data_IF_739072683260
#
_entry.id   IF_739072683260
#
_cell.length_a   1.000
_cell.length_b   1.000
_cell.length_c   1.000
_cell.angle_alpha   90.00
_cell.angle_beta   90.00
_cell.angle_gamma   90.00
#
_symmetry.space_group_name_H-M   'P 1'
#
loop_
_entity.id
_entity.type
_entity.pdbx_description
1 polymer ?
#
# COMPACT_ATOMS: atom_id res chain seq x y z
N UNK A 1 -6.21 -23.10 -5.72
CA UNK A 1 -7.71 -23.18 -5.26
C UNK A 1 -8.05 -21.83 -4.74
N UNK A 2 -8.39 -20.82 -5.50
CA UNK A 2 -8.66 -19.07 -4.76
C UNK A 2 -9.55 -19.28 -3.81
N UNK A 3 -8.91 -18.33 -2.86
CA UNK A 3 -10.18 -17.59 -1.55
C UNK A 3 -11.26 -17.60 -2.32
N UNK A 4 -12.29 -18.50 -1.32
CA UNK A 4 -13.80 -18.41 -1.61
C UNK A 4 -14.01 -17.08 -1.06
N UNK A 5 -14.27 -15.79 -2.55
CA UNK A 5 -14.43 -14.01 -1.92
C UNK A 5 -15.84 -13.97 -0.99
N UNK A 6 -16.09 -15.30 -0.84
CA UNK A 6 -17.88 -15.05 0.07
C UNK A 6 -17.34 -14.39 1.65
N UNK A 7 -16.03 -14.86 2.29
CA UNK A 7 -15.80 -14.65 3.26
C UNK A 7 -15.90 -12.97 3.02
N UNK A 8 -15.58 -12.36 2.39
CA UNK A 8 -14.73 -10.63 2.15
C UNK A 8 -16.47 -9.72 1.89
N UNK A 9 -16.73 -8.65 3.05
CA UNK A 9 -18.17 -8.24 2.05
C UNK A 9 -17.61 -7.03 0.82
N UNK A 10 -18.68 -7.59 0.07
CA UNK A 10 -18.47 -6.77 -1.05
C UNK A 10 -18.66 -5.79 -1.69
N UNK A 11 -19.86 -5.08 -0.52
CA UNK A 11 -20.01 -3.79 -0.47
C UNK A 11 -19.14 -2.74 -0.08
N UNK A 12 -18.94 -3.40 1.18
CA UNK A 12 -17.13 -2.59 1.96
C UNK A 12 -15.88 -2.55 1.24
N UNK A 13 -16.44 -3.75 0.52
CA UNK A 13 -14.77 -3.55 -0.56
C UNK A 13 -15.29 -2.50 -1.53
N UNK A 14 -15.66 -2.43 -2.10
CA UNK A 14 -16.40 -1.28 -3.23
C UNK A 14 -16.35 -0.21 -2.30
N UNK A 15 -16.81 0.40 -0.94
CA UNK A 15 -16.68 1.50 -0.47
C UNK A 15 -14.92 1.87 0.20
N UNK A 16 -13.80 0.77 0.40
CA UNK A 16 -13.04 0.84 0.22
C UNK A 16 -12.26 1.23 -0.69
N UNK A 17 -12.54 0.40 -1.75
CA UNK A 17 -12.06 1.18 -3.56
C UNK A 17 -11.93 3.09 -3.76
N UNK A 18 -13.25 3.31 -3.22
CA UNK A 18 -13.65 4.85 -3.70
C UNK A 18 -13.31 5.35 -2.51
N UNK A 19 -12.75 5.04 -0.98
CA UNK A 19 -11.54 5.90 -0.50
C UNK A 19 -10.96 5.55 -1.01
N UNK A 20 -9.93 4.97 -1.33
CA UNK A 20 -8.70 4.63 -1.72
C UNK A 20 -8.21 5.63 -2.90
N UNK A 21 -9.75 6.01 -4.28
CA UNK A 21 -9.17 6.42 -5.34
C UNK A 21 -9.57 7.80 -5.13
N UNK A 22 -11.30 8.20 -4.36
CA UNK A 22 -11.05 9.34 -3.94
C UNK A 22 -10.49 10.46 -2.89
N UNK A 23 -9.83 9.36 -1.85
CA UNK A 23 -9.51 10.08 -0.95
C UNK A 23 -7.79 9.77 -0.52
N UNK A 24 -7.44 8.43 -0.75
CA UNK A 24 -6.46 8.40 -0.32
C UNK A 24 -5.34 9.00 -1.42
N UNK A 25 -5.80 8.43 -2.77
CA UNK A 25 -4.80 8.69 -3.82
C UNK A 25 -5.19 10.26 -4.40
N UNK A 26 -6.54 10.75 -4.12
CA UNK A 26 -7.42 11.78 -4.23
C UNK A 26 -6.92 12.13 -5.93
N UNK A 27 -7.15 10.98 -7.12
CA UNK A 27 -7.22 11.29 -8.51
C UNK A 27 -7.73 12.37 -9.13
N UNK A 28 -7.23 12.61 -10.11
CA UNK A 28 -7.06 13.95 -10.73
C UNK A 28 -7.94 13.56 -11.87
N UNK A 29 -8.88 14.50 -12.92
CA UNK A 29 -9.37 13.99 -13.79
C UNK A 29 -8.08 14.22 -14.54
N UNK A 30 -8.69 13.31 -15.96
CA UNK A 30 -7.85 12.70 -17.13
C UNK A 30 -6.12 12.20 -16.65
N UNK A 31 -5.83 12.00 -15.32
CA UNK A 31 -4.76 11.64 -14.44
C UNK A 31 -4.70 9.96 -14.89
N UNK A 32 -3.51 9.18 -15.00
CA UNK A 32 -3.21 8.42 -15.50
C UNK A 32 -2.85 7.10 -14.00
N UNK A 33 -3.10 6.36 -13.52
CA UNK A 33 -2.65 5.37 -12.74
C UNK A 33 -2.15 4.37 -12.87
N UNK A 34 -0.92 4.04 -12.39
CA UNK A 34 -0.04 3.12 -11.86
C UNK A 34 -0.49 2.19 -10.91
N UNK A 35 -0.85 1.41 -11.05
CA UNK A 35 -1.43 0.17 -9.63
C UNK A 35 -0.29 -1.15 -9.46
N UNK A 36 0.11 -1.21 -8.70
CA UNK A 36 1.11 -2.32 -8.23
C UNK A 36 0.04 -3.10 -7.22
N UNK A 37 -0.09 -4.19 -7.22
CA UNK A 37 -0.75 -5.30 -6.73
C UNK A 37 -0.30 -6.82 -6.37
N UNK A 38 -0.44 -7.61 -5.59
CA UNK A 38 -0.49 -9.33 -5.33
C UNK A 38 -1.90 -9.39 -6.52
N UNK A 39 -1.59 -10.92 -7.00
CA UNK A 39 -2.41 -11.71 -8.25
C UNK A 39 -3.75 -11.73 -6.78
N UNK A 40 -4.01 -12.09 -5.45
CA UNK A 40 -5.05 -12.28 -4.11
C UNK A 40 -5.41 -11.11 -4.47
N UNK A 41 -5.26 -10.03 -4.55
CA UNK A 41 -6.00 -8.75 -4.63
C UNK A 41 -6.91 -7.91 -5.75
N UNK A 42 -6.45 -9.08 -6.86
CA UNK A 42 -7.47 -8.56 -8.07
C UNK A 42 -8.83 -8.54 -7.93
N UNK A 43 -9.95 -8.61 -6.85
CA UNK A 43 -10.81 -8.41 -6.95
C UNK A 43 -11.12 -6.76 -6.36
N UNK A 44 -10.09 -6.85 -5.35
CA UNK A 44 -9.79 -4.89 -5.20
C UNK A 44 -9.40 -4.39 -6.02
N UNK A 45 -8.22 -4.59 -6.52
CA UNK A 45 -8.05 -4.35 -7.98
C UNK A 45 -9.22 -3.69 -8.96
N UNK A 46 -9.85 -4.63 -9.65
CA UNK A 46 -11.34 -4.59 -10.08
C UNK A 46 -12.25 -3.38 -9.78
N UNK A 47 -12.34 -2.77 -9.07
CA UNK A 47 -13.15 -2.14 -7.60
C UNK A 47 -12.56 -0.63 -7.75
N UNK A 48 -10.90 -0.52 -7.56
CA UNK A 48 -10.22 0.54 -8.08
C UNK A 48 -10.12 0.70 -9.30
N UNK A 49 -9.80 0.24 -10.19
CA UNK A 49 -9.94 0.65 -11.42
C UNK A 49 -11.36 0.93 -12.24
N UNK A 50 -12.68 0.54 -11.74
CA UNK A 50 -13.52 0.58 -11.88
C UNK A 50 -14.12 2.62 -10.89
N UNK A 51 -13.46 2.85 -10.55
CA UNK A 51 -13.73 4.18 -9.50
C UNK A 51 -12.90 5.00 -9.87
N UNK A 52 -11.70 4.46 -10.45
CA UNK A 52 -10.33 5.43 -11.26
C UNK A 52 -11.12 6.31 -12.19
N UNK A 53 -11.96 5.14 -13.28
CA UNK A 53 -12.34 6.02 -14.08
C UNK A 53 -13.88 6.43 -13.97
N UNK A 54 -14.61 5.86 -12.96
CA UNK A 54 -15.58 7.11 -12.50
C UNK A 54 -15.21 8.34 -11.50
N UNK A 55 -13.82 8.68 -11.25
CA UNK A 55 -12.82 10.00 -10.74
C UNK A 55 -12.50 10.40 -12.09
N UNK A 56 -12.81 10.23 -13.64
CA UNK A 56 -11.78 10.66 -14.73
C UNK A 56 -10.50 10.03 -15.15
N UNK A 57 -9.97 9.00 -14.83
CA UNK A 57 -8.47 8.59 -14.61
C UNK A 57 -8.61 8.64 -16.29
N UNK A 58 -7.39 9.08 -16.91
CA UNK A 58 -7.03 8.39 -18.20
C UNK A 58 -6.83 6.88 -18.26
N UNK A 59 -6.07 6.65 -18.21
CA UNK A 59 -5.57 4.89 -18.14
C UNK A 59 -4.97 4.75 -16.87
N UNK A 60 -5.69 3.38 -16.61
CA UNK A 60 -5.42 2.66 -15.30
C UNK A 60 -4.49 1.51 -15.89
N UNK A 61 -3.25 1.38 -15.40
CA UNK A 61 -2.28 0.57 -16.00
C UNK A 61 -1.76 -0.65 -15.05
N UNK A 62 -2.53 -1.99 -14.38
CA UNK A 62 -2.08 -2.86 -13.30
C UNK A 62 -1.04 -3.69 -13.68
N UNK A 63 -0.22 -3.84 -12.49
CA UNK A 63 1.03 -4.30 -12.25
C UNK A 63 0.73 -5.09 -11.49
N UNK A 64 1.09 -6.95 -11.57
CA UNK A 64 0.82 -7.54 -10.68
C UNK A 64 2.34 -8.03 -10.27
N UNK A 65 1.99 -8.64 -8.78
CA UNK A 65 3.53 -9.61 -8.34
C UNK A 65 2.60 -11.13 -8.17
N UNK A 66 3.21 -12.62 -8.30
CA UNK A 66 2.74 -13.91 -7.35
C UNK A 66 3.66 -14.44 -7.03
N UNK A 67 3.06 -14.80 -5.70
CA UNK A 67 4.30 -15.56 -4.89
C UNK A 67 5.49 -16.68 -5.55
N UNK A 68 4.13 -17.65 -5.92
CA UNK A 68 4.81 -18.90 -6.64
C UNK A 68 5.81 -18.39 -7.55
N UNK A 69 5.66 -17.45 -8.81
CA UNK A 69 6.82 -17.08 -9.31
C UNK A 69 7.85 -16.64 -8.63
N UNK A 70 7.48 -16.17 -7.15
CA UNK A 70 8.70 -15.53 -6.83
C UNK A 70 9.43 -16.72 -6.23
N UNK A 71 8.85 -17.45 -5.30
CA UNK A 71 9.48 -18.82 -4.98
C UNK A 71 9.77 -19.54 -5.98
N UNK A 72 9.86 -19.95 -7.17
CA UNK A 72 9.74 -20.48 -8.55
C UNK A 72 11.56 -19.72 -8.68
N UNK A 73 11.64 -18.44 -8.33
CA UNK A 73 13.14 -18.10 -8.51
C UNK A 73 14.15 -18.82 -7.97
N UNK A 74 13.97 -18.78 -6.73
CA UNK A 74 14.31 -19.36 -5.52
C UNK A 74 14.81 -20.63 -5.40
N UNK A 75 13.64 -21.10 -6.13
CA UNK A 75 13.94 -23.20 -6.15
C UNK A 75 14.89 -22.84 -7.27
N UNK A 76 14.45 -22.67 -8.28
CA UNK A 76 15.18 -23.07 -9.68
C UNK A 76 16.04 -21.74 -10.29
N UNK A 77 15.80 -20.60 -9.80
CA UNK A 77 17.00 -19.12 -10.41
C UNK A 77 18.59 -19.62 -10.40
N UNK A 78 19.50 -19.03 -11.45
CA UNK A 78 20.27 -19.12 -11.44
C UNK A 78 21.63 -17.99 -10.15
N UNK A 79 22.42 -18.00 -9.44
CA UNK A 79 22.76 -16.81 -8.72
C UNK A 79 23.16 -15.36 -9.26
N UNK A 80 23.43 -16.05 -10.52
CA UNK A 80 23.51 -14.38 -11.55
C UNK A 80 21.99 -13.66 -11.62
N UNK A 81 21.14 -14.59 -11.43
CA UNK A 81 19.66 -14.30 -11.31
C UNK A 81 19.32 -13.37 -10.64
N UNK A 82 19.83 -13.35 -9.40
CA UNK A 82 19.18 -12.59 -8.19
C UNK A 82 20.18 -11.53 -8.40
N UNK A 83 20.99 -10.94 -9.13
CA UNK A 83 21.82 -9.66 -9.23
C UNK A 83 20.79 -8.50 -10.32
N UNK A 84 19.72 -9.19 -11.00
CA UNK A 84 18.79 -8.54 -11.81
C UNK A 84 17.60 -8.71 -11.00
N UNK A 85 17.04 -7.27 -11.96
CA UNK A 85 16.02 -6.76 -11.77
C UNK A 85 15.09 -6.39 -12.91
N UNK A 86 13.97 -5.92 -13.26
CA UNK A 86 12.94 -5.86 -14.41
C UNK A 86 13.11 -4.51 -14.48
N UNK A 87 14.62 -3.55 -15.00
CA UNK A 87 15.08 -2.24 -14.90
C UNK A 87 13.63 -1.77 -15.83
N UNK A 88 13.63 -1.87 -16.85
CA UNK A 88 12.56 -1.43 -18.05
C UNK A 88 11.46 -1.09 -17.47
N UNK A 89 10.45 -2.02 -16.65
CA UNK A 89 9.29 -2.10 -15.88
C UNK A 89 9.67 -0.56 -14.86
N UNK A 90 10.66 -0.81 -13.94
CA UNK A 90 10.84 0.60 -13.13
C UNK A 90 10.70 1.74 -13.75
N UNK A 91 11.69 1.50 -15.38
CA UNK A 91 11.76 3.20 -16.23
C UNK A 91 10.32 3.35 -16.61
N UNK A 92 9.50 2.45 -16.80
CA UNK A 92 8.49 2.65 -17.70
C UNK A 92 7.64 3.34 -16.48
N UNK A 93 7.42 2.73 -15.55
CA UNK A 93 7.21 3.66 -14.42
C UNK A 93 7.48 5.22 -13.85
N UNK A 94 8.44 4.68 -13.91
CA UNK A 94 9.46 6.60 -13.84
C UNK A 94 8.69 7.35 -15.12
N UNK A 95 8.90 6.93 -16.34
CA UNK A 95 8.56 7.78 -17.71
C UNK A 95 6.89 8.03 -17.23
N UNK A 96 5.83 7.29 -16.50
CA UNK A 96 4.51 7.39 -16.29
C UNK A 96 4.37 8.66 -15.06
N UNK A 97 5.15 8.12 -14.19
CA UNK A 97 5.39 9.33 -13.41
C UNK A 97 5.57 10.56 -13.67
N UNK A 98 7.02 10.86 -14.62
CA UNK A 98 6.94 12.07 -14.89
C UNK A 98 5.81 12.62 -16.15
N UNK A 99 4.95 11.95 -16.12
CA UNK A 99 4.33 12.70 -17.61
C UNK A 99 2.83 12.65 -16.08
N UNK A 100 3.02 13.08 -14.62
CA UNK A 100 2.12 13.17 -13.98
C UNK A 100 1.06 11.88 -13.79
N UNK A 101 1.19 10.34 -13.80
CA UNK A 101 0.59 9.31 -13.28
C UNK A 101 1.10 9.41 -11.79
N UNK A 102 -0.56 9.19 -11.19
CA UNK A 102 -0.42 9.06 -9.93
C UNK A 102 -0.29 7.26 -10.04
N UNK A 103 0.14 7.01 -8.48
CA UNK A 103 0.46 5.50 -8.08
C UNK A 103 -0.20 5.26 -6.92
N UNK A 104 -0.85 3.55 -6.81
CA UNK A 104 -1.10 3.11 -6.29
C UNK A 104 -0.55 1.80 -6.05
N UNK A 105 -0.61 0.97 -4.58
CA UNK A 105 0.09 -0.21 -4.43
C UNK A 105 -0.50 -0.69 -3.21
N UNK A 106 -1.30 -1.96 -4.03
CA UNK A 106 -2.05 -2.59 -2.99
C UNK A 106 -0.82 -3.85 -2.24
N UNK A 107 -1.55 -3.86 -0.72
CA UNK A 107 -0.84 -4.86 -0.24
C UNK A 107 -1.16 -6.13 0.59
N UNK A 108 -0.79 -6.66 0.78
CA UNK A 108 -1.55 -8.10 0.99
C UNK A 108 -0.89 -9.21 0.94
N UNK A 109 0.31 -9.01 0.89
CA UNK A 109 1.64 -10.26 0.31
C UNK A 109 1.35 -11.26 1.61
N UNK A 110 2.32 -12.20 1.34
CA UNK A 110 2.70 -13.31 2.72
C UNK A 110 3.98 -12.61 3.32
N UNK A 111 3.35 -11.68 4.36
CA UNK A 111 4.82 -11.50 5.39
C UNK A 111 5.97 -12.32 5.30
N UNK A 112 5.74 -13.64 5.54
CA UNK A 112 6.55 -15.29 5.69
C UNK A 112 6.80 -15.85 4.27
N UNK A 113 6.69 -14.93 3.16
CA UNK A 113 7.35 -15.55 2.13
C UNK A 113 8.55 -15.71 1.99
N UNK A 114 9.33 -15.33 2.50
CA UNK A 114 10.64 -15.57 1.88
C UNK A 114 11.30 -16.13 3.19
N UNK A 115 10.70 -16.28 4.22
CA UNK A 115 11.35 -16.78 5.62
C UNK A 115 12.34 -17.72 5.79
N UNK A 116 11.75 -18.98 5.00
CA UNK A 116 12.36 -20.24 4.80
C UNK A 116 13.32 -20.13 3.27
N UNK A 117 13.77 -18.96 2.52
CA UNK A 117 14.55 -18.63 1.70
C UNK A 117 16.51 -18.20 2.19
N UNK A 118 17.09 -19.04 1.89
CA UNK A 118 18.48 -18.31 1.47
C UNK A 118 18.79 -16.81 2.08
N UNK A 119 19.17 -16.10 3.84
CA UNK A 119 19.46 -14.91 3.64
C UNK A 119 20.17 -13.79 2.90
N UNK A 120 21.30 -14.65 1.71
CA UNK A 120 21.94 -14.03 1.50
C UNK A 120 21.64 -13.27 0.03
N UNK A 121 20.59 -14.40 -0.63
CA UNK A 121 20.06 -14.17 -1.95
C UNK A 121 18.20 -13.26 -1.71
N UNK A 122 18.20 -13.88 -0.51
CA UNK A 122 16.94 -12.25 -0.07
C UNK A 122 17.73 -11.31 -0.42
N UNK A 123 18.79 -10.76 0.44
CA UNK A 123 19.70 -9.73 0.59
C UNK A 123 19.86 -9.46 -0.93
N UNK A 124 20.46 -10.18 -1.24
CA UNK A 124 20.94 -10.18 -3.38
C UNK A 124 19.62 -9.38 -4.18
N UNK A 125 19.03 -9.86 -4.41
CA UNK A 125 17.43 -9.66 -4.66
C UNK A 125 16.50 -8.18 -4.37
N UNK A 126 16.70 -7.82 -3.00
CA UNK A 126 15.99 -6.98 -2.52
C UNK A 126 17.39 -5.77 -3.16
N UNK A 127 18.58 -6.06 -3.17
CA UNK A 127 19.42 -4.65 -3.22
C UNK A 127 19.35 -4.40 -4.86
N UNK A 128 19.14 -5.95 -5.76
CA UNK A 128 18.79 -5.50 -7.27
C UNK A 128 17.42 -4.99 -7.55
N UNK A 129 16.78 -5.01 -7.15
CA UNK A 129 15.06 -4.57 -6.91
C UNK A 129 15.32 -3.15 -6.59
N UNK A 130 15.87 -2.93 -5.31
CA UNK A 130 16.19 -1.36 -4.79
C UNK A 130 16.79 -0.27 -5.61
N UNK A 131 17.93 -1.28 -6.37
CA UNK A 131 18.57 0.02 -7.28
C UNK A 131 18.34 -0.01 -8.55
N UNK A 132 16.76 -0.77 -9.49
CA UNK A 132 16.41 -0.67 -10.47
C UNK A 132 15.04 0.09 -10.43
N UNK A 133 14.68 0.00 -8.97
CA UNK A 133 13.57 0.83 -8.66
C UNK A 133 13.92 2.04 -8.32
N UNK A 134 14.82 3.07 -7.86
CA UNK A 134 15.10 4.14 -7.76
C UNK A 134 14.38 5.45 -8.51
N UNK A 135 14.52 4.90 -9.80
CA UNK A 135 14.08 6.33 -10.60
C UNK A 135 12.83 6.13 -10.53
N UNK A 136 11.92 5.16 -10.13
CA UNK A 136 10.05 5.26 -9.93
C UNK A 136 10.33 5.69 -8.73
N UNK A 137 10.91 5.42 -7.47
CA UNK A 137 10.56 5.94 -5.97
C UNK A 137 10.99 6.98 -6.39
N UNK A 138 11.93 7.66 -7.01
CA UNK A 138 12.79 9.04 -6.78
C UNK A 138 11.08 9.96 -6.78
N UNK A 139 10.42 10.25 -7.27
CA UNK A 139 9.16 10.73 -7.58
C UNK A 139 8.06 11.11 -6.22
N UNK A 140 8.03 9.59 -6.06
CA UNK A 140 7.33 9.58 -5.16
C UNK A 140 7.46 9.71 -3.75
N UNK A 141 9.22 9.85 -3.18
CA UNK A 141 9.67 10.00 -2.16
C UNK A 141 9.53 10.94 -2.23
N UNK A 142 9.59 12.15 -3.17
CA UNK A 142 9.86 13.74 -3.19
C UNK A 142 8.58 14.40 -3.35
N UNK A 143 7.42 13.79 -3.28
CA UNK A 143 5.99 14.12 -3.09
C UNK A 143 5.68 14.98 -4.73
N UNK A 144 6.69 14.43 -5.78
CA UNK A 144 6.37 14.67 -7.15
C UNK A 144 4.78 14.70 -7.28
N UNK A 145 4.17 13.65 -7.11
CA UNK A 145 3.12 13.02 -7.47
C UNK A 145 2.30 12.34 -6.96
N UNK A 146 0.92 12.14 -6.23
CA UNK A 146 -0.40 11.81 -5.64
C UNK A 146 0.05 10.02 -5.55
N UNK A 147 0.03 9.66 -4.57
CA UNK A 147 0.42 8.37 -3.96
C UNK A 147 -0.82 7.88 -2.75
N UNK A 148 -0.67 6.34 -3.00
CA UNK A 148 -1.48 5.96 -1.92
C UNK A 148 -0.93 4.38 -1.46
N UNK A 149 -1.30 3.79 -0.32
CA UNK A 149 -1.19 2.17 -0.15
C UNK A 149 -2.40 2.27 0.28
N UNK A 150 -2.96 1.00 0.03
CA UNK A 150 -4.28 -0.22 0.48
C UNK A 150 -4.15 -1.24 0.68
N UNK A 151 -4.79 -1.81 1.80
CA UNK A 151 -4.51 -2.93 2.37
C UNK A 151 -5.76 -4.24 1.52
N UNK A 152 -4.95 -5.14 1.57
CA UNK A 152 -5.98 -6.47 0.80
C UNK A 152 -5.57 -7.86 1.48
N UNK A 153 -6.84 -7.97 2.16
CA UNK A 153 -6.96 -9.25 3.27
C UNK A 153 -6.74 -10.56 2.37
N UNK A 154 -5.49 -10.87 2.69
CA UNK A 154 -5.27 -11.72 1.67
C UNK A 154 -5.43 -13.20 3.18
N UNK A 155 -5.17 -14.45 2.62
CA UNK A 155 -5.44 -15.72 3.19
C UNK A 155 -4.13 -15.92 3.80
N UNK A 156 -2.60 -15.63 3.21
CA UNK A 156 -1.84 -15.77 4.15
C UNK A 156 -1.42 -14.60 5.19
N UNK A 157 -1.82 -13.41 4.93
CA UNK A 157 -2.09 -12.17 5.82
C UNK A 157 -2.48 -12.74 7.00
N UNK A 158 -3.97 -12.81 6.59
CA UNK A 158 -5.18 -13.48 7.84
C UNK A 158 -4.64 -14.56 8.72
N UNK A 159 -3.73 -15.58 7.94
CA UNK A 159 -3.30 -17.02 9.21
C UNK A 159 -2.08 -16.50 10.13
N UNK A 160 -1.35 -15.48 9.47
CA UNK A 160 -0.42 -14.75 9.92
C UNK A 160 -1.11 -13.89 11.51
N UNK A 161 -1.99 -13.50 10.88
CA UNK A 161 -2.56 -12.54 12.23
C UNK A 161 -3.61 -13.18 12.77
N UNK A 162 -4.54 -14.40 12.52
CA UNK A 162 -4.73 -15.09 13.17
C UNK A 162 -5.15 -16.63 12.99
N UNK A 163 -4.33 -17.54 13.98
CA UNK A 163 -3.93 -18.67 13.62
C UNK A 163 -4.86 -19.42 13.86
N UNK A 164 -5.17 -19.49 14.87
CA UNK A 164 -6.21 -20.36 15.76
C UNK A 164 -7.79 -20.57 14.92
N UNK A 165 -8.10 -19.55 13.99
CA UNK A 165 -9.10 -19.43 12.84
C UNK A 165 -9.11 -19.96 11.91
N UNK A 166 -10.77 -21.03 11.69
CA UNK A 166 -10.68 -21.06 10.14
C UNK A 166 -10.47 -20.38 9.35
N UNK A 167 -10.11 -20.77 7.99
CA UNK A 167 -9.37 -19.36 7.19
C UNK A 167 -10.37 -18.43 6.64
N UNK A 168 -11.50 -19.04 6.35
CA UNK A 168 -12.49 -17.93 6.12
C UNK A 168 -12.70 -17.00 7.52
N UNK A 169 -13.04 -17.50 8.53
CA UNK A 169 -13.31 -16.17 9.77
C UNK A 169 -11.93 -15.53 10.05
N UNK A 170 -10.80 -16.12 9.93
CA UNK A 170 -9.33 -15.10 9.68
C UNK A 170 -9.28 -14.31 8.66
N UNK A 171 -9.86 -14.53 7.37
CA UNK A 171 -9.99 -13.57 6.19
C UNK A 171 -10.95 -12.47 7.29
N UNK A 172 -12.61 -12.82 7.14
CA UNK A 172 -13.21 -11.81 7.41
C UNK A 172 -13.13 -11.17 8.58
N UNK A 173 -12.61 -11.39 9.91
CA UNK A 173 -11.79 -10.70 10.78
C UNK A 173 -10.86 -9.69 10.71
N UNK A 174 -9.89 -10.10 9.17
CA UNK A 174 -8.89 -8.84 8.66
C UNK A 174 -9.18 -8.16 8.07
N UNK A 175 -10.44 -8.85 7.26
CA UNK A 175 -11.12 -7.60 5.92
C UNK A 175 -11.73 -6.74 7.30
N UNK A 176 -12.46 -6.81 8.33
CA UNK A 176 -13.23 -6.33 8.71
C UNK A 176 -12.10 -5.07 9.77
N UNK A 177 -11.18 -5.57 10.21
CA UNK A 177 -9.89 -4.38 11.05
C UNK A 177 -9.50 -3.78 9.71
N UNK A 178 -9.02 -4.07 8.64
CA UNK A 178 -9.01 -3.15 7.56
C UNK A 178 -10.12 -2.35 6.99
N UNK A 179 -11.19 -2.79 7.11
CA UNK A 179 -12.50 -1.63 6.72
C UNK A 179 -12.52 -0.30 7.95
N UNK A 180 -12.12 -1.03 9.42
CA UNK A 180 -12.49 -0.20 10.38
C UNK A 180 -11.17 0.68 10.40
N UNK A 181 -10.24 0.49 10.16
CA UNK A 181 -8.81 1.32 9.69
C UNK A 181 -9.17 2.39 8.99
N UNK A 182 -9.90 1.90 8.14
CA UNK A 182 -10.20 2.84 6.78
C UNK A 182 -11.17 3.45 6.74
N UNK A 183 -12.09 3.54 7.80
CA UNK A 183 -13.28 4.09 7.84
C UNK A 183 -14.68 3.76 7.16
N UNK A 184 -14.08 2.68 6.64
CA UNK A 184 -15.55 1.99 5.99
C UNK A 184 -16.49 2.19 5.93
N UNK A 185 -17.04 1.06 7.67
CA UNK A 185 -17.66 0.85 8.51
C UNK A 185 -18.61 2.49 8.77
N UNK A 186 -18.20 3.82 8.31
CA UNK A 186 -19.32 4.51 8.23
C UNK A 186 -20.58 4.89 7.44
N UNK A 187 -21.58 5.69 7.76
CA UNK A 187 -22.44 5.73 6.36
C UNK A 187 -21.73 6.20 5.54
N UNK A 188 -20.49 7.53 5.38
CA UNK A 188 -19.96 7.83 4.45
C UNK A 188 -18.34 7.95 4.55
N UNK A 189 -17.72 7.27 4.37
CA UNK A 189 -16.41 6.93 4.34
C UNK A 189 -15.84 8.39 3.84
N UNK A 190 -15.88 8.95 2.68
CA UNK A 190 -15.89 9.67 2.32
C UNK A 190 -15.49 11.76 2.95
N UNK A 191 -16.55 11.58 3.33
CA UNK A 191 -17.15 12.80 4.29
C UNK A 191 -16.47 12.02 6.00
N UNK A 192 -16.51 11.02 6.34
CA UNK A 192 -15.50 10.46 7.16
C UNK A 192 -14.41 10.69 7.47
N UNK A 193 -13.41 10.63 6.24
CA UNK A 193 -12.36 11.37 6.13
C UNK A 193 -12.05 12.73 6.07
N UNK A 194 -12.87 13.39 5.12
CA UNK A 194 -12.62 14.69 5.09
C UNK A 194 -12.49 15.77 6.61
N UNK A 195 -13.51 15.01 7.47
CA UNK A 195 -13.70 15.32 8.69
C UNK A 195 -12.24 15.29 9.39
N UNK A 196 -12.05 13.56 9.33
CA UNK A 196 -10.72 13.23 9.78
C UNK A 196 -9.12 13.99 9.60
N UNK A 197 -9.38 14.41 8.34
CA UNK A 197 -7.80 15.52 7.96
C UNK A 197 -8.08 16.85 8.10
N UNK A 198 -9.62 17.52 8.18
CA UNK A 198 -9.39 18.45 8.44
C UNK A 198 -9.53 18.83 9.85
N UNK A 199 -9.36 17.77 11.00
CA UNK A 199 -8.88 17.75 12.41
C UNK A 199 -7.30 17.37 12.40
N UNK A 200 -7.03 16.59 11.72
CA UNK A 200 -5.53 16.69 11.70
C UNK A 200 -5.07 17.91 11.35
N UNK A 201 -5.54 18.58 10.49
CA UNK A 201 -4.84 19.78 9.45
C UNK A 201 -4.83 21.05 10.80
N UNK A 202 -5.66 21.01 11.55
CA UNK A 202 -6.15 21.60 12.81
C UNK A 202 -5.17 21.39 13.77
N UNK A 203 -4.94 20.69 13.80
CA UNK A 203 -3.93 20.29 15.29
C UNK A 203 -2.45 20.36 14.83
N UNK A 204 -2.18 20.13 13.29
CA UNK A 204 -0.83 20.38 12.82
C UNK A 204 -1.10 21.78 12.92
N UNK A 205 -1.69 23.02 12.50
CA UNK A 205 -1.56 24.38 12.42
C UNK A 205 -1.50 24.46 13.85
N UNK A 206 -2.30 24.10 15.18
CA UNK A 206 -1.69 24.17 16.31
C UNK A 206 -0.43 24.11 17.04
N UNK A 207 0.12 22.84 16.49
CA UNK A 207 1.26 22.38 17.44
C UNK A 207 2.21 23.39 16.08
N UNK A 208 2.23 23.68 15.11
CA UNK A 208 3.00 24.78 14.70
C UNK A 208 3.26 25.79 15.16
N UNK A 209 1.84 26.45 15.43
CA UNK A 209 1.45 28.11 16.06
C UNK A 209 2.55 27.92 17.16
N UNK A 210 2.62 26.74 18.11
CA UNK A 210 3.33 27.43 19.41
C UNK A 210 5.02 27.21 19.57
N UNK A 211 5.48 26.93 17.79
CA UNK A 211 6.88 26.41 17.47
C UNK A 211 7.62 25.74 19.13
N UNK A 212 7.20 24.45 19.51
CA UNK A 212 8.17 23.88 20.29
C UNK A 212 9.66 23.28 20.01
N UNK A 213 10.20 23.22 21.14
CA UNK A 213 11.89 23.01 20.69
C UNK A 213 12.07 21.89 20.94
N UNK A 214 11.10 20.97 21.44
CA UNK A 214 10.91 19.41 21.66
C UNK A 214 10.03 18.93 21.97
N UNK A 215 10.18 17.70 21.42
CA UNK A 215 8.97 16.94 22.33
C UNK A 215 9.26 15.66 23.10
N UNK A 216 8.40 15.44 24.69
CA UNK A 216 9.04 14.77 26.30
C UNK A 216 7.59 13.78 25.96
N UNK A 217 8.45 12.46 25.86
CA UNK A 217 7.05 11.24 26.18
C UNK A 217 7.35 10.97 27.42
N UNK A 218 6.45 10.48 28.44
CA UNK A 218 6.70 9.87 29.56
C UNK A 218 5.97 8.73 29.32
N UNK A 219 6.04 7.58 30.16
CA UNK A 219 5.31 6.81 30.45
C UNK A 219 5.86 5.59 30.94
N UNK A 220 5.27 4.42 31.66
CA UNK A 220 5.88 3.02 32.26
C UNK A 220 7.19 2.49 31.13
N UNK A 221 8.28 2.50 31.67
CA UNK A 221 9.48 2.20 30.96
C UNK A 221 9.88 3.44 29.93
N UNK A 222 9.29 4.48 29.88
CA UNK A 222 9.92 5.30 28.51
C UNK A 222 9.98 7.13 29.44
N UNK A 223 10.54 7.22 29.45
CA UNK A 223 10.85 9.00 29.54
C UNK A 223 12.24 9.18 28.50
N UNK A 224 11.55 9.57 27.39
CA UNK A 224 12.17 10.25 26.01
C UNK A 224 12.15 11.77 25.57
N UNK A 225 12.98 12.31 24.81
CA UNK A 225 13.15 13.50 25.19
C UNK A 225 13.23 13.98 23.45
N UNK A 226 12.90 14.36 22.47
CA UNK A 226 13.13 14.38 20.89
C UNK A 226 13.23 16.29 20.99
N UNK A 227 14.43 16.21 20.21
CA UNK A 227 14.55 18.14 19.99
C UNK A 227 14.26 17.88 19.03
N UNK A 228 12.99 19.18 18.03
CA UNK A 228 12.94 19.33 17.06
C UNK A 228 14.18 20.34 16.33
N UNK A 229 13.90 20.02 14.89
CA UNK A 229 15.33 20.95 14.02
C UNK A 229 14.16 22.72 13.89
N UNK A 230 15.07 23.29 13.82
CA UNK A 230 14.67 24.46 13.83
C UNK A 230 14.41 25.17 11.93
N UNK A 231 13.38 25.74 12.18
CA UNK A 231 12.68 25.86 10.96
C UNK A 231 11.60 25.19 10.70
N UNK A 232 10.89 24.60 11.40
CA UNK A 232 9.84 24.50 11.18
C UNK A 232 8.45 24.87 11.37
#
# INVERSE_FOLDING_TARGET
MGADMSAIDQEKLAKLAEVAVRVGLNLQEGQDLILTAPMAALPLVRLVAAEAYKAGAGVVTPIFADEAITLAKFAHGSDASFDRAPAWLYRGMADGFANNAARMAISGDNPMLLAAQDPARVAQLSKANAMAAKPAMEPITNFAVNWSICAYPSEAWARQMFPDLAIDKAVAKLAEAIFDASRVNTADPVAAWGAHNAALLARRNWLNGHRFSALHFRGPGTDLTVGLADGH
#
